data_IF_586340649504
#
_entry.id   IF_586340649504
#
_cell.length_a   1.000
_cell.length_b   1.000
_cell.length_c   1.000
_cell.angle_alpha   90.00
_cell.angle_beta   90.00
_cell.angle_gamma   90.00
#
_symmetry.space_group_name_H-M   'P 1'
#
loop_
_entity.id
_entity.type
_entity.pdbx_description
1 polymer ?
#
# COMPACT_ATOMS: atom_id res chain seq x y z
N UNK A 1 -3.31 -7.75 10.82
CA UNK A 1 -3.10 -6.60 9.57
C UNK A 1 -4.47 -7.29 8.15
N UNK A 2 -3.77 -8.40 8.02
CA UNK A 2 -4.17 -8.81 6.67
C UNK A 2 -5.61 -8.79 6.71
N UNK A 3 -6.53 -9.27 7.97
CA UNK A 3 -7.68 -9.51 8.10
C UNK A 3 -8.75 -8.24 8.31
N UNK A 4 -7.99 -7.42 7.93
CA UNK A 4 -8.67 -6.20 8.05
C UNK A 4 -8.90 -5.56 6.55
N UNK A 5 -7.93 -5.73 5.78
CA UNK A 5 -7.86 -5.55 4.52
C UNK A 5 -9.09 -6.58 3.90
N UNK A 6 -8.75 -7.80 4.00
CA UNK A 6 -9.03 -8.92 2.85
C UNK A 6 -10.85 -9.32 3.56
N UNK A 7 -11.06 -9.43 4.50
CA UNK A 7 -12.13 -10.28 5.42
C UNK A 7 -13.41 -8.95 5.95
N UNK A 8 -12.81 -7.89 6.68
CA UNK A 8 -13.39 -7.18 7.04
C UNK A 8 -13.52 -6.44 6.44
N UNK A 9 -12.82 -5.80 5.24
CA UNK A 9 -13.04 -4.52 4.47
C UNK A 9 -12.58 -3.64 5.09
N UNK A 10 -11.99 -3.33 5.86
CA UNK A 10 -11.27 -1.91 6.36
C UNK A 10 -10.44 -1.55 6.08
N UNK A 11 -9.73 -1.33 5.13
CA UNK A 11 -8.45 -1.12 4.44
C UNK A 11 -7.95 0.33 5.46
N UNK A 12 -8.59 1.61 5.78
CA UNK A 12 -8.17 2.42 6.16
C UNK A 12 -7.38 2.26 7.64
N UNK A 13 -7.91 1.61 7.97
CA UNK A 13 -7.76 1.22 9.45
C UNK A 13 -6.56 0.52 9.53
N UNK A 14 -6.51 -1.23 8.22
CA UNK A 14 -5.49 -1.25 8.22
C UNK A 14 -4.35 -0.49 8.02
N UNK A 15 -4.15 0.60 7.22
CA UNK A 15 -3.16 1.34 7.26
C UNK A 15 -2.95 2.46 8.75
N UNK A 16 -3.82 2.90 9.35
CA UNK A 16 -3.76 3.17 10.56
C UNK A 16 -2.67 1.82 11.27
N UNK A 17 -3.01 1.32 11.78
CA UNK A 17 -1.98 0.27 12.01
C UNK A 17 -0.77 -0.13 11.28
N UNK A 18 -0.43 0.11 9.94
CA UNK A 18 0.70 -0.10 9.63
C UNK A 18 1.43 1.37 9.90
N UNK A 19 0.74 2.29 9.73
CA UNK A 19 1.61 3.73 10.22
C UNK A 19 2.22 3.62 11.67
N UNK A 20 1.24 3.28 12.40
CA UNK A 20 1.83 3.20 13.75
C UNK A 20 3.08 2.36 13.81
N UNK A 21 2.59 1.15 13.34
CA UNK A 21 3.72 0.06 13.33
C UNK A 21 4.93 0.55 13.08
N UNK A 22 5.31 1.19 12.02
CA UNK A 22 6.11 1.18 11.25
C UNK A 22 7.02 2.50 11.45
N UNK A 23 6.33 3.53 12.40
CA UNK A 23 6.26 5.08 12.71
C UNK A 23 6.54 6.01 11.83
N UNK A 24 5.56 6.04 10.44
CA UNK A 24 5.51 6.77 9.19
C UNK A 24 3.88 7.69 9.10
N UNK A 25 4.36 8.65 8.89
CA UNK A 25 2.63 9.78 8.36
C UNK A 25 2.04 8.63 7.32
N UNK A 26 0.64 9.09 8.15
CA UNK A 26 -0.50 8.04 6.85
C UNK A 26 -0.28 8.33 5.59
N UNK A 27 -0.26 7.84 4.92
CA UNK A 27 -1.06 8.08 3.12
C UNK A 27 -2.18 7.80 3.19
N UNK A 28 -2.16 8.85 2.06
CA UNK A 28 -3.98 8.90 2.04
C UNK A 28 -4.31 7.74 0.63
N UNK A 29 -5.74 6.97 0.91
CA UNK A 29 -6.20 6.07 -0.15
C UNK A 29 -7.10 6.54 -1.32
N UNK A 30 -6.83 6.10 -2.45
CA UNK A 30 -7.92 6.36 -3.57
C UNK A 30 -8.29 5.48 -4.25
N UNK A 31 -10.08 5.02 -4.68
CA UNK A 31 -10.47 4.13 -5.67
C UNK A 31 -9.64 5.07 -7.04
N UNK A 32 -9.40 4.49 -8.46
CA UNK A 32 -8.97 4.75 -9.75
C UNK A 32 -7.69 5.58 -9.56
N UNK A 33 -7.11 5.47 -10.70
CA UNK A 33 -5.49 5.28 -10.71
C UNK A 33 -5.39 6.83 -11.72
N UNK A 34 -4.31 7.57 -11.58
CA UNK A 34 -3.69 9.09 -12.05
C UNK A 34 -3.59 8.84 -13.53
N UNK A 35 -4.19 9.89 -14.17
CA UNK A 35 -4.13 9.81 -15.24
C UNK A 35 -2.63 9.94 -16.35
N UNK A 36 -2.99 8.74 -17.25
CA UNK A 36 -1.74 8.38 -17.65
C UNK A 36 -1.56 6.50 -17.25
N UNK A 37 -2.04 6.42 -16.02
CA UNK A 37 -1.62 5.17 -15.66
C UNK A 37 -2.95 3.69 -15.70
N UNK A 38 -2.90 2.81 -16.54
CA UNK A 38 -4.10 2.18 -17.05
C UNK A 38 -3.70 0.66 -17.08
N UNK A 39 -2.46 0.76 -16.39
CA UNK A 39 -2.28 -1.35 -15.96
C UNK A 39 -1.89 -1.52 -14.91
N UNK A 40 -1.43 -0.84 -13.87
CA UNK A 40 -1.45 -0.85 -12.46
C UNK A 40 -2.50 -1.73 -11.59
N UNK A 41 -2.60 -2.07 -10.90
CA UNK A 41 -3.65 -2.56 -9.85
C UNK A 41 -3.50 -1.21 -8.42
N UNK A 42 -2.20 -1.41 -8.00
CA UNK A 42 -2.08 0.19 -7.49
C UNK A 42 -0.47 0.87 -7.52
N UNK A 43 -0.38 1.74 -7.49
CA UNK A 43 0.97 2.93 -7.35
C UNK A 43 0.04 3.82 -6.61
N UNK A 44 1.70 4.23 -5.82
CA UNK A 44 1.99 5.19 -4.77
C UNK A 44 2.75 6.01 -5.26
N UNK A 45 2.09 7.13 -5.19
CA UNK A 45 2.65 8.72 -5.82
C UNK A 45 3.11 9.29 -4.48
N UNK A 46 4.23 9.40 -4.36
CA UNK A 46 5.10 10.12 -3.48
C UNK A 46 4.79 11.77 -3.38
N UNK A 47 4.61 12.69 -4.55
CA UNK A 47 4.40 13.78 -4.36
C UNK A 47 3.04 14.46 -3.73
N UNK A 48 1.64 13.28 -3.98
CA UNK A 48 0.48 13.43 -3.20
C UNK A 48 0.32 12.54 -1.66
N UNK A 49 1.29 12.07 -1.76
CA UNK A 49 1.74 10.88 -0.41
C UNK A 49 0.04 10.31 -0.58
N UNK A 50 0.00 9.68 -1.26
CA UNK A 50 -1.17 8.95 -2.04
C UNK A 50 -1.43 7.23 -2.76
N UNK A 51 -1.84 6.21 -1.91
CA UNK A 51 -1.72 5.23 -2.36
C UNK A 51 -3.24 5.08 -3.42
N UNK A 52 -2.92 4.87 -4.61
CA UNK A 52 -4.16 4.68 -5.70
C UNK A 52 -4.07 3.30 -5.71
N UNK A 53 -5.64 2.82 -5.83
CA UNK A 53 -6.05 1.58 -6.06
C UNK A 53 -6.65 1.74 -7.38
N UNK A 54 -6.69 0.87 -8.49
CA UNK A 54 -7.40 0.82 -9.45
C UNK A 54 -8.71 0.71 -9.45
N UNK A 55 -9.10 -0.69 -8.41
CA UNK A 55 -10.36 -0.48 -8.38
C UNK A 55 -10.50 -1.09 -6.91
N UNK A 56 -12.06 -1.39 -6.18
CA UNK A 56 -12.63 -1.52 -5.14
C UNK A 56 -12.23 -2.70 -4.72
N UNK A 57 -12.27 -4.21 -5.86
CA UNK A 57 -11.53 -5.54 -5.56
C UNK A 57 -10.32 -5.36 -5.04
N UNK A 58 -9.33 -4.94 -5.87
CA UNK A 58 -7.91 -4.72 -5.66
C UNK A 58 -7.36 -3.68 -4.16
N UNK A 59 -8.55 -2.82 -3.81
CA UNK A 59 -8.69 -2.42 -2.78
C UNK A 59 -8.09 -2.79 -1.34
N UNK A 60 -9.01 -4.20 -1.69
CA UNK A 60 -9.20 -5.52 -0.38
C UNK A 60 -8.11 -6.72 -0.92
N UNK A 61 -7.29 -6.16 -1.26
CA UNK A 61 -6.25 -7.19 -1.71
C UNK A 61 -5.39 -6.77 -1.03
N UNK A 62 -4.80 -7.47 0.18
CA UNK A 62 -3.86 -7.45 1.05
C UNK A 62 -2.12 -6.92 0.07
N UNK A 63 -2.43 -8.22 -0.64
CA UNK A 63 -1.21 -8.10 -1.33
C UNK A 63 -0.91 -6.76 -2.09
N UNK A 64 -1.45 -6.18 -3.33
CA UNK A 64 -1.54 -4.80 -3.71
C UNK A 64 -1.58 -3.97 -2.40
N UNK A 65 -2.40 -3.87 -1.69
CA UNK A 65 -2.20 -2.55 -0.04
C UNK A 65 -0.98 -2.37 0.08
N UNK A 66 -0.53 -3.82 0.84
CA UNK A 66 1.04 -3.85 1.42
C UNK A 66 2.08 -3.61 -0.31
N UNK A 67 2.17 -3.46 -0.26
CA UNK A 67 3.07 -3.48 -1.81
C UNK A 67 2.98 -2.16 -2.02
N UNK A 68 2.10 -1.37 -1.98
CA UNK A 68 2.26 0.05 -2.48
C UNK A 68 2.37 0.94 -0.94
N UNK A 69 1.73 0.11 0.22
CA UNK A 69 2.50 0.82 1.19
C UNK A 69 4.14 0.52 1.89
N UNK A 70 4.73 -0.39 1.39
CA UNK A 70 6.38 -0.37 1.34
C UNK A 70 6.91 0.79 0.72
N UNK A 71 6.33 1.28 -0.94
CA UNK A 71 6.75 2.43 -1.33
C UNK A 71 6.65 3.49 -0.86
N UNK A 72 5.53 4.21 -0.27
CA UNK A 72 4.96 4.89 0.90
C UNK A 72 6.33 4.29 2.02
N UNK A 73 6.72 3.52 2.51
CA UNK A 73 7.47 3.19 3.99
C UNK A 73 9.19 3.71 3.07
N UNK A 74 9.32 3.57 2.36
CA UNK A 74 10.63 3.80 1.36
C UNK A 74 10.58 5.22 0.94
N UNK A 75 9.44 5.67 0.40
CA UNK A 75 9.82 7.19 0.29
C UNK A 75 10.21 8.22 2.12
N UNK A 76 9.42 7.76 2.53
CA UNK A 76 9.08 8.64 3.57
C UNK A 76 10.00 8.35 4.86
N UNK A 77 10.98 7.24 4.75
CA UNK A 77 12.04 6.74 5.58
C UNK A 77 12.89 7.44 4.60
N UNK A 78 13.30 8.21 3.89
CA UNK A 78 14.54 8.78 3.54
C UNK A 78 15.71 7.75 2.85
N UNK A 79 15.23 6.35 2.73
CA UNK A 79 16.04 5.57 2.13
C UNK A 79 15.65 4.93 0.64
N UNK A 80 15.64 6.04 -0.18
CA UNK A 80 15.41 5.80 -2.28
C UNK A 80 13.85 5.31 -2.21
N UNK A 81 13.89 5.32 -3.11
CA UNK A 81 12.49 5.02 -3.81
C UNK A 81 12.74 3.46 -3.52
N UNK A 82 11.86 2.86 -2.90
CA UNK A 82 11.82 1.50 -2.94
C UNK A 82 11.58 0.79 -4.54
N UNK A 83 12.16 -0.53 -4.69
CA UNK A 83 12.42 -1.36 -5.88
C UNK A 83 10.85 -2.43 -5.73
N UNK A 84 10.16 -2.52 -6.94
CA UNK A 84 9.63 -3.30 -7.35
C UNK A 84 9.64 -4.62 -6.77
N UNK A 85 10.95 -5.34 -6.79
CA UNK A 85 11.41 -6.62 -6.20
C UNK A 85 11.05 -6.57 -4.78
N UNK A 86 11.57 -5.26 -4.23
CA UNK A 86 11.52 -5.56 -2.35
C UNK A 86 9.74 -5.20 -1.89
N UNK A 87 9.38 -4.51 -2.77
CA UNK A 87 7.96 -4.18 -2.64
C UNK A 87 7.28 -5.72 -2.56
N UNK A 88 7.62 -6.32 -3.48
CA UNK A 88 6.87 -8.02 -3.43
C UNK A 88 7.24 -8.72 -2.73
N UNK A 89 8.68 -8.45 -2.32
CA UNK A 89 8.96 -10.07 -1.02
C UNK A 89 8.81 -8.89 0.00
N UNK A 90 8.21 -8.01 0.70
CA UNK A 90 7.89 -7.57 1.76
C UNK A 90 6.28 -7.71 1.71
N UNK A 91 5.78 -7.64 0.43
CA UNK A 91 4.34 -7.94 0.54
C UNK A 91 3.95 -9.43 1.00
N UNK A 92 4.82 -10.64 -0.14
CA UNK A 92 4.81 -11.76 0.16
C UNK A 92 5.09 -12.09 2.34
N UNK A 93 6.29 -11.52 2.18
CA UNK A 93 6.45 -12.14 4.09
C UNK A 93 5.91 -11.68 4.92
N UNK A 94 5.03 -10.45 4.70
CA UNK A 94 3.87 -9.94 5.44
C UNK A 94 2.59 -10.86 5.35
N UNK A 95 2.32 -10.88 4.12
CA UNK A 95 1.52 -11.87 4.08
C UNK A 95 1.44 -13.68 4.80
N UNK A 96 2.78 -14.07 4.43
CA UNK A 96 3.16 -15.21 5.58
C UNK A 96 3.09 -15.20 6.89
N UNK A 97 3.46 -14.25 7.19
CA UNK A 97 3.64 -13.85 8.76
C UNK A 97 2.25 -12.89 9.68
N UNK A 98 1.29 -11.98 9.00
CA UNK A 98 0.26 -11.73 9.50
C UNK A 98 -1.00 -11.79 9.11
#
# INVERSE_FOLDING_TARGET
>A
MVRLISTERRPEEALDLLCEHYEVERPRLKIGLPRGEKKALGCYVHRDKTIYISSQEYLYDPYVLIHEFYHHLRNVGGKHRGTERHAKEFALAFLKTG
#
